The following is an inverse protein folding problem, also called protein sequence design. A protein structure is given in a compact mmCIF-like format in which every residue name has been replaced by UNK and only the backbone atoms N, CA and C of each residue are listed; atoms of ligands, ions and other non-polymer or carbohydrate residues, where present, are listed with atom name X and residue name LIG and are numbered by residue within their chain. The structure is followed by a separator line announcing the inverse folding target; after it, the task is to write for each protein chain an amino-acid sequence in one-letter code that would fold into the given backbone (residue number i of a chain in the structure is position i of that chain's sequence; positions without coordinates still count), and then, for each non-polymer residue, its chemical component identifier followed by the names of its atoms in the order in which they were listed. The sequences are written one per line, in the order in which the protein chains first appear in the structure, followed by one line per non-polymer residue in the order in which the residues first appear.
data_IF_195697771439
#
_entry.id   IF_195697771439
#
_cell.length_a   1.000
_cell.length_b   1.000
_cell.length_c   1.000
_cell.angle_alpha   90.00
_cell.angle_beta   90.00
_cell.angle_gamma   90.00
#
_symmetry.space_group_name_H-M   'P 1'
#
loop_
_entity.id
_entity.type
_entity.pdbx_description
1 polymer ?
#
# COMPACT_ATOMS: atom_id res chain seq x y z
N UNK A 1 20.55 -6.67 14.65
CA UNK A 1 19.57 -6.18 13.60
C UNK A 1 19.08 -5.26 15.15
N UNK A 2 18.87 -3.79 14.66
CA UNK A 2 18.51 -2.57 15.61
C UNK A 2 16.84 -2.69 14.90
N UNK A 3 16.22 -2.02 15.56
CA UNK A 3 15.06 -1.39 15.37
C UNK A 3 14.38 -1.03 14.08
N UNK A 4 15.44 0.43 13.78
CA UNK A 4 15.71 0.88 13.17
C UNK A 4 15.93 0.10 11.45
N UNK A 5 16.94 -1.06 11.53
CA UNK A 5 17.02 -2.10 10.46
C UNK A 5 15.89 -2.89 9.85
N UNK A 6 15.36 -3.32 11.22
CA UNK A 6 13.71 -4.03 10.63
C UNK A 6 12.67 -3.26 10.42
N UNK A 7 12.87 -1.80 10.93
CA UNK A 7 11.71 -1.06 10.28
C UNK A 7 11.98 -0.49 8.82
N UNK A 8 13.25 -0.76 8.34
CA UNK A 8 13.55 0.04 7.46
C UNK A 8 13.50 -1.19 6.68
N UNK A 9 13.77 -2.51 6.60
CA UNK A 9 13.42 -3.99 6.02
C UNK A 9 12.02 -3.81 5.51
N UNK A 10 11.05 -3.52 6.56
CA UNK A 10 9.60 -3.38 6.88
C UNK A 10 8.95 -2.57 4.88
N UNK A 11 9.07 -1.46 5.24
CA UNK A 11 9.60 -0.53 4.39
C UNK A 11 9.51 -0.66 2.58
N UNK A 12 11.11 -1.62 2.84
CA UNK A 12 11.37 -1.73 1.55
C UNK A 12 10.27 -3.29 1.22
N UNK A 13 10.23 -4.26 1.90
CA UNK A 13 9.12 -5.59 1.53
C UNK A 13 8.04 -4.57 1.74
N UNK A 14 7.09 -3.45 1.82
CA UNK A 14 6.27 -3.01 1.56
C UNK A 14 6.36 -2.35 0.48
N UNK A 15 7.46 -2.06 -0.30
CA UNK A 15 7.17 -2.08 -1.43
C UNK A 15 7.19 -2.82 -2.89
N UNK A 16 8.49 -3.41 -2.54
CA UNK A 16 8.65 -4.65 -3.00
C UNK A 16 8.27 -6.08 -3.37
N UNK A 17 7.54 -6.44 -2.46
CA UNK A 17 7.35 -7.44 -2.12
C UNK A 17 5.87 -7.99 -2.75
N UNK A 18 5.08 -7.07 -2.94
CA UNK A 18 3.90 -7.37 -3.73
C UNK A 18 4.46 -7.11 -5.19
N UNK A 19 4.99 -6.57 -5.49
CA UNK A 19 5.75 -6.51 -7.06
C UNK A 19 6.25 -7.64 -7.32
N UNK A 20 7.00 -8.38 -6.43
CA UNK A 20 7.87 -9.62 -6.27
C UNK A 20 6.52 -10.60 -6.75
N UNK A 21 5.67 -10.53 -5.97
CA UNK A 21 4.75 -12.09 -5.93
C UNK A 21 3.77 -11.73 -7.27
N UNK A 22 3.74 -10.45 -7.76
CA UNK A 22 2.58 -10.73 -9.24
C UNK A 22 3.36 -10.57 -10.51
N UNK A 23 4.61 -9.80 -10.55
CA UNK A 23 5.39 -9.77 -11.62
C UNK A 23 6.64 -11.04 -11.68
N UNK A 24 7.35 -11.48 -10.45
CA UNK A 24 8.05 -12.36 -10.72
C UNK A 24 7.78 -13.61 -10.29
N UNK A 25 6.59 -13.84 -9.51
CA UNK A 25 6.45 -15.23 -9.29
C UNK A 25 4.86 -15.98 -9.98
N UNK A 26 4.41 -14.53 -9.77
CA UNK A 26 2.73 -15.02 -10.85
C UNK A 26 2.70 -14.93 -12.15
N UNK A 27 3.11 -14.17 -12.95
CA UNK A 27 3.29 -14.32 -14.34
C UNK A 27 4.30 -14.94 -14.87
N UNK A 28 5.28 -15.35 -14.07
CA UNK A 28 6.17 -16.67 -14.80
C UNK A 28 5.53 -18.15 -14.27
N UNK A 29 4.69 -18.01 -13.60
CA UNK A 29 3.83 -19.50 -13.64
C UNK A 29 4.46 -20.28 -12.29
N UNK A 30 5.40 -19.43 -12.18
CA UNK A 30 5.92 -19.98 -10.51
C UNK A 30 5.07 -20.19 -9.40
N UNK A 31 3.93 -19.62 -9.40
CA UNK A 31 2.75 -19.67 -8.52
C UNK A 31 1.41 -19.89 -9.00
N UNK A 32 0.43 -20.50 -8.60
CA UNK A 32 -1.28 -20.05 -8.87
C UNK A 32 -1.89 -18.87 -8.52
N UNK A 33 -3.01 -18.35 -9.31
CA UNK A 33 -3.56 -17.26 -8.84
C UNK A 33 -3.47 -17.48 -7.56
N UNK A 34 -4.02 -18.24 -6.38
CA UNK A 34 -4.54 -18.30 -5.23
C UNK A 34 -3.13 -17.70 -4.03
N UNK A 35 -1.99 -18.46 -4.63
CA UNK A 35 -0.82 -18.89 -3.89
C UNK A 35 -0.16 -16.96 -3.90
N UNK A 36 -0.32 -16.45 -5.59
CA UNK A 36 0.52 -15.33 -5.83
C UNK A 36 -0.58 -14.32 -4.71
N UNK A 37 -1.50 -14.64 -4.72
CA UNK A 37 -2.77 -13.38 -3.96
C UNK A 37 -2.22 -13.69 -2.50
N UNK A 38 -1.75 -14.80 -1.98
CA UNK A 38 -1.91 -15.37 -0.61
C UNK A 38 -0.43 -14.38 -0.36
N UNK A 39 0.70 -14.43 -1.20
CA UNK A 39 1.95 -13.83 -0.58
C UNK A 39 1.92 -12.21 -0.78
N UNK A 40 1.08 -12.05 -2.05
CA UNK A 40 1.07 -10.36 -2.25
C UNK A 40 0.41 -10.23 -0.83
N UNK A 41 -0.53 -10.28 -0.33
CA UNK A 41 -1.12 -9.92 0.76
C UNK A 41 -0.47 -9.99 2.16
N UNK A 42 0.44 -10.90 2.29
CA UNK A 42 1.21 -11.05 3.44
C UNK A 42 2.48 -9.94 3.42
N UNK A 43 2.82 -9.60 1.92
CA UNK A 43 4.53 -8.80 1.77
C UNK A 43 3.37 -7.31 2.28
N UNK A 44 1.89 -7.01 1.64
CA UNK A 44 1.42 -5.77 1.94
C UNK A 44 1.05 -5.52 3.23
N UNK A 45 0.89 -6.54 4.13
CA UNK A 45 0.74 -6.47 5.77
C UNK A 45 1.84 -5.85 6.47
N UNK A 46 3.60 -5.78 5.50
CA UNK A 46 4.58 -4.95 6.13
C UNK A 46 4.33 -3.52 5.83
N UNK A 47 3.40 -3.10 5.15
CA UNK A 47 3.19 -1.43 4.90
C UNK A 47 2.53 -0.82 6.31
N UNK A 48 1.23 -1.20 7.18
CA UNK A 48 1.45 -1.07 7.87
C UNK A 48 2.43 -1.03 9.47
N UNK A 49 2.75 -2.16 9.35
CA UNK A 49 3.70 -2.43 10.44
C UNK A 49 5.03 -1.46 9.92
N UNK A 50 5.51 -1.27 9.11
CA UNK A 50 6.67 -0.34 8.99
C UNK A 50 6.26 0.95 9.27
N UNK A 51 4.82 1.55 9.21
CA UNK A 51 4.13 2.94 9.59
C UNK A 51 4.01 2.45 11.21
N UNK A 52 3.68 2.16 11.49
CA UNK A 52 3.59 1.59 13.12
C UNK A 52 4.41 1.89 13.68
N UNK A 53 5.81 1.00 13.70
CA UNK A 53 7.43 1.27 13.66
C UNK A 53 7.67 2.58 13.99
N UNK A 54 7.85 2.90 13.20
CA UNK A 54 7.88 4.54 12.40
C UNK A 54 6.82 5.43 13.58
N UNK A 55 6.03 5.62 14.10
CA UNK A 55 5.05 6.11 14.60
C UNK A 55 5.14 6.14 16.07
N UNK A 56 6.01 4.50 16.71
CA UNK A 56 6.72 4.90 17.94
C UNK A 56 7.53 5.39 18.25
N UNK A 57 7.81 5.92 16.87
CA UNK A 57 9.66 6.92 17.39
C UNK A 57 8.97 8.29 17.13
N UNK A 58 8.21 8.45 16.62
CA UNK A 58 7.54 10.21 16.71
C UNK A 58 5.96 10.13 16.48
N UNK A 59 5.50 10.50 17.07
CA UNK A 59 3.90 10.77 17.01
C UNK A 59 2.45 11.62 17.00
N UNK A 60 1.73 12.18 15.91
CA UNK A 60 0.77 13.05 16.10
C UNK A 60 -0.55 12.57 15.77
N UNK A 61 -1.24 13.24 15.70
CA UNK A 61 -2.88 12.92 15.65
C UNK A 61 -2.94 12.36 13.78
N UNK A 62 -2.16 12.97 12.67
CA UNK A 62 -2.31 12.40 11.68
C UNK A 62 -2.01 11.07 11.48
N UNK A 63 -0.83 10.64 11.86
CA UNK A 63 0.09 9.87 12.00
C UNK A 63 -0.79 8.52 12.73
N UNK A 64 -1.34 9.12 13.37
CA UNK A 64 -2.24 7.63 14.00
C UNK A 64 -3.87 7.88 13.88
N UNK A 65 -4.28 8.40 12.69
CA UNK A 65 -5.67 8.79 12.43
C UNK A 65 -5.19 7.85 10.69
N UNK A 66 -4.47 8.30 10.29
CA UNK A 66 -3.62 7.66 9.16
C UNK A 66 -3.43 5.99 8.76
N UNK A 67 -2.83 6.04 10.16
CA UNK A 67 -2.65 4.73 10.28
C UNK A 67 -3.59 3.70 10.34
N UNK A 68 -4.96 4.08 11.14
CA UNK A 68 -5.65 3.47 11.73
C UNK A 68 -7.12 3.18 9.97
N UNK A 69 -6.91 4.58 9.12
CA UNK A 69 -7.39 4.52 8.38
C UNK A 69 -6.72 3.33 7.40
N UNK A 70 -4.86 3.44 7.07
CA UNK A 70 -4.33 2.35 6.19
C UNK A 70 -4.83 0.69 6.71
N UNK A 71 -4.94 0.67 8.06
CA UNK A 71 -5.10 -0.89 8.29
C UNK A 71 -6.56 -1.61 7.88
N UNK A 72 -7.50 -0.13 8.27
CA UNK A 72 -8.91 -0.50 7.69
C UNK A 72 -8.92 -0.96 6.47
N UNK A 73 -8.06 0.22 5.34
CA UNK A 73 -8.26 -0.18 3.78
C UNK A 73 -7.76 -1.49 3.46
N UNK A 74 -6.65 -1.72 4.25
CA UNK A 74 -5.84 -2.72 3.68
C UNK A 74 -6.53 -3.99 3.70
N UNK A 75 -7.12 -3.85 4.85
CA UNK A 75 -8.32 -5.05 5.16
C UNK A 75 -9.02 -5.60 4.48
N UNK A 76 -9.81 -4.40 3.85
CA UNK A 76 -10.66 -4.71 2.90
C UNK A 76 -10.07 -4.99 1.44
N UNK A 77 -9.36 -4.61 1.30
CA UNK A 77 -8.41 -4.69 -0.14
C UNK A 77 -8.02 -6.31 -0.34
N UNK A 78 -7.39 -6.50 0.94
CA UNK A 78 -6.94 -7.62 1.11
C UNK A 78 -8.28 -8.73 0.94
N UNK A 79 -9.31 -8.49 1.74
CA UNK A 79 -10.54 -9.35 1.01
C UNK A 79 -11.00 -9.46 0.02
N UNK A 80 -11.07 -8.22 -0.42
CA UNK A 80 -11.64 -8.24 -1.87
C UNK A 80 -10.64 -9.32 -3.03
N UNK A 81 -9.44 -8.96 -2.68
CA UNK A 81 -8.76 -10.05 -3.24
C UNK A 81 -8.86 -11.47 -3.44
N UNK A 82 -8.52 -11.50 -1.82
CA UNK A 82 -9.45 -13.27 -1.69
C UNK A 82 -10.42 -13.67 -2.08
N UNK A 83 -11.27 -12.59 -2.51
CA UNK A 83 -13.13 -13.54 -3.13
C UNK A 83 -12.46 -13.35 -4.36
N UNK A 84 -11.87 -12.72 -5.20
CA UNK A 84 -11.49 -12.77 -6.48
C UNK A 84 -11.14 -13.57 -7.00
N UNK A 85 -9.79 -14.26 -5.77
CA UNK A 85 -9.00 -14.99 -5.99
C UNK A 85 -9.52 -16.63 -5.81
N UNK A 86 -10.60 -16.78 -5.23
CA UNK A 86 -10.95 -17.97 -5.11
C UNK A 86 -11.97 -18.82 -5.94
N UNK A 87 -12.04 -17.92 -7.47
CA UNK A 87 -12.86 -19.15 -8.14
C UNK A 87 -14.28 -18.75 -8.12
N UNK A 88 -14.82 -18.17 -7.32
CA UNK A 88 -15.91 -18.31 -7.38
C UNK A 88 -16.88 -17.42 -8.43
N UNK A 89 -17.50 -18.69 -9.05
CA UNK A 89 -18.11 -18.73 -10.52
C UNK A 89 -19.52 -18.00 -10.42
N UNK A 90 -19.17 -16.85 -9.88
CA UNK A 90 -20.48 -16.04 -9.54
C UNK A 90 -20.40 -14.94 -10.83
N UNK A 91 -21.31 -14.39 -11.59
CA UNK A 91 -20.63 -12.63 -12.19
C UNK A 91 -21.23 -11.84 -10.49
N UNK A 92 -21.69 -12.41 -9.73
CA UNK A 92 -22.10 -11.39 -8.63
C UNK A 92 -20.89 -11.28 -7.82
N UNK A 93 -20.00 -12.50 -7.70
CA UNK A 93 -18.88 -12.53 -6.66
C UNK A 93 -17.88 -12.03 -7.04
N UNK A 94 -17.79 -11.86 -8.58
CA UNK A 94 -16.38 -10.33 -8.97
C UNK A 94 -17.10 -9.19 -8.51
N UNK A 95 -18.39 -8.91 -9.09
CA UNK A 95 -18.91 -7.54 -8.91
C UNK A 95 -18.98 -7.02 -7.65
N UNK A 96 -18.81 -8.04 -6.54
CA UNK A 96 -18.84 -7.68 -5.01
C UNK A 96 -17.16 -7.28 -4.72
N UNK A 97 -16.39 -8.06 -5.20
CA UNK A 97 -14.84 -8.12 -5.05
C UNK A 97 -14.55 -6.82 -5.66
N UNK A 98 -14.71 -6.55 -6.77
CA UNK A 98 -14.06 -5.10 -7.12
C UNK A 98 -14.74 -4.29 -6.93
N UNK A 99 -16.09 -3.87 -6.53
CA UNK A 99 -16.24 -2.88 -5.79
C UNK A 99 -16.12 -2.82 -4.36
N UNK A 100 -15.70 -3.79 -3.21
CA UNK A 100 -14.69 -3.80 -2.52
C UNK A 100 -13.27 -3.42 -2.50
N UNK A 101 -12.58 -3.77 -3.22
CA UNK A 101 -11.86 -3.49 -4.08
C UNK A 101 -11.11 -1.81 -4.56
N UNK A 102 -12.19 -1.00 -5.18
CA UNK A 102 -11.60 0.35 -5.17
C UNK A 102 -11.88 1.01 -3.57
N UNK A 103 -12.93 0.95 -2.92
CA UNK A 103 -13.02 1.29 -1.64
C UNK A 103 -11.78 0.81 -1.05
N UNK A 104 -11.46 -0.18 -0.69
CA UNK A 104 -10.58 -0.97 0.43
C UNK A 104 -9.31 -0.04 -0.51
N UNK A 105 -8.56 -0.26 -1.23
CA UNK A 105 -7.64 0.67 -1.76
C UNK A 105 -7.00 1.57 -1.81
N UNK A 106 -8.50 2.62 -2.12
CA UNK A 106 -8.67 3.52 -2.26
C UNK A 106 -8.21 4.11 -0.72
N UNK A 107 -8.77 4.23 0.64
CA UNK A 107 -8.80 3.80 1.79
C UNK A 107 -7.84 3.52 2.80
N UNK A 108 -6.71 3.18 1.38
CA UNK A 108 -5.10 2.57 2.15
C UNK A 108 -4.72 3.43 1.50
N UNK A 109 -4.48 4.42 0.68
CA UNK A 109 -3.86 5.08 -0.29
C UNK A 109 -4.39 6.66 0.54
N UNK A 110 -5.97 6.43 1.26
CA UNK A 110 -6.11 7.61 1.91
C UNK A 110 -5.10 7.91 3.26
N UNK A 111 -4.72 6.71 4.15
CA UNK A 111 -4.16 6.46 5.28
C UNK A 111 -2.89 6.89 4.70
N UNK A 112 -2.41 6.22 3.94
CA UNK A 112 -1.18 6.52 3.47
C UNK A 112 -0.88 8.21 3.77
N UNK A 113 -1.75 8.95 3.14
CA UNK A 113 -1.71 10.06 2.07
C UNK A 113 -2.09 10.89 4.26
N UNK A 114 -2.90 10.92 5.05
CA UNK A 114 -2.67 11.26 6.29
C UNK A 114 -1.85 10.79 6.88
N UNK A 115 -1.15 9.80 6.44
CA UNK A 115 0.47 9.73 7.35
C UNK A 115 1.57 10.11 6.91
N UNK A 116 1.79 10.69 5.68
CA UNK A 116 2.43 11.83 4.99
C UNK A 116 2.27 13.40 5.22
N UNK A 117 1.22 13.37 5.37
CA UNK A 117 0.83 15.20 6.43
C UNK A 117 0.76 14.81 7.37
N UNK A 118 1.10 13.64 8.57
CA UNK A 118 1.83 13.87 9.91
C UNK A 118 3.43 13.76 9.83
N UNK A 119 4.02 12.85 8.73
CA UNK A 119 5.21 13.15 8.76
C UNK A 119 6.05 14.82 8.27
N UNK A 120 5.17 15.24 7.71
CA UNK A 120 5.63 16.74 7.09
C UNK A 120 5.69 17.46 8.79
N UNK A 121 4.82 17.11 9.69
CA UNK A 121 4.55 18.29 11.02
C UNK A 121 6.17 17.41 12.10
N UNK A 122 7.03 16.53 11.09
CA UNK A 122 7.85 15.60 12.28
C UNK A 122 9.41 16.23 11.91
N UNK A 123 10.14 15.59 12.33
CA UNK A 123 11.42 15.32 11.85
C UNK A 123 11.74 14.34 11.16
N UNK A 124 10.96 13.07 11.11
CA UNK A 124 11.12 11.65 11.13
C UNK A 124 11.89 11.41 9.63
N UNK A 125 11.73 12.16 8.75
CA UNK A 125 11.67 12.29 7.69
C UNK A 125 12.56 13.44 6.84
N UNK A 126 12.88 13.77 6.00
CA UNK A 126 13.08 14.64 5.11
C UNK A 126 12.15 15.90 4.38
N UNK A 127 11.75 16.52 4.66
CA UNK A 127 10.37 17.08 4.53
C UNK A 127 10.17 16.71 3.08
N UNK A 128 11.35 17.10 1.83
CA UNK A 128 10.29 16.75 0.35
C UNK A 128 10.06 15.19 0.56
N UNK A 129 10.29 14.18 1.11
CA UNK A 129 10.29 13.05 1.47
C UNK A 129 8.73 12.79 1.97
N UNK A 130 8.49 13.38 2.72
CA UNK A 130 7.08 13.17 3.35
C UNK A 130 6.47 14.25 2.68
N UNK A 131 6.59 15.33 1.98
CA UNK A 131 5.34 15.78 0.77
C UNK A 131 5.80 14.53 -0.38
N UNK A 132 6.19 13.75 -0.98
CA UNK A 132 6.56 13.32 -1.99
C UNK A 132 5.63 11.87 -1.83
N UNK A 133 5.34 10.95 -0.46
CA UNK A 133 4.95 9.97 -0.12
C UNK A 133 3.14 11.18 0.06
N UNK A 134 3.06 12.00 0.44
CA UNK A 134 1.98 12.62 0.81
C UNK A 134 1.11 12.87 -0.91
N UNK A 135 2.17 13.43 -2.01
CA UNK A 135 1.86 14.00 -3.06
C UNK A 135 1.06 12.51 -3.81
N UNK A 136 1.86 11.65 -3.91
CA UNK A 136 1.51 9.82 -4.69
C UNK A 136 0.93 9.47 -4.25
N UNK A 137 0.63 9.31 -2.66
CA UNK A 137 -0.79 8.45 -2.31
C UNK A 137 -1.74 9.15 -2.36
N UNK A 138 -1.53 10.48 -2.08
CA UNK A 138 -3.02 11.07 -2.73
C UNK A 138 -3.29 11.24 -3.95
N UNK A 139 -2.54 11.10 -5.14
CA UNK A 139 -2.74 11.02 -6.71
C UNK A 139 -3.62 9.37 -6.48
N UNK A 140 -3.11 8.15 -6.24
CA UNK A 140 -3.47 7.42 -6.27
C UNK A 140 -4.70 7.32 -5.45
N UNK A 141 -5.26 7.76 -4.67
CA UNK A 141 -6.45 7.67 -3.34
C UNK A 141 -7.39 8.52 -4.74
N UNK A 142 -6.69 9.49 -4.60
CA UNK A 142 -8.44 10.63 -5.86
C UNK A 142 -8.64 9.55 -6.95
N UNK A 143 -7.42 9.19 -7.58
CA UNK A 143 -7.82 8.45 -8.94
C UNK A 143 -8.59 7.05 -8.80
N UNK A 144 -8.58 6.33 -7.77
CA UNK A 144 -9.34 5.62 -7.36
C UNK A 144 -10.95 5.90 -6.56
N UNK A 145 -11.28 6.96 -5.88
CA UNK A 145 -11.83 7.29 -5.07
C UNK A 145 -12.89 7.82 -5.93
N UNK A 146 -12.36 9.11 -7.07
CA UNK A 146 -13.52 9.97 -7.58
C UNK A 146 -14.19 9.08 -9.15
N UNK A 147 -13.19 8.15 -9.53
CA UNK A 147 -13.68 7.41 -10.82
C UNK A 147 -14.79 6.41 -10.27
N UNK A 148 -15.65 6.07 -11.12
CA UNK A 148 -16.59 4.65 -11.07
C UNK A 148 -15.65 3.28 -11.37
N UNK A 149 -16.78 2.13 -11.05
CA UNK A 149 -16.45 0.92 -11.58
C UNK A 149 -15.93 0.93 -13.33
N UNK A 150 -16.83 1.20 -14.13
CA UNK A 150 -16.65 1.08 -15.78
C UNK A 150 -15.20 2.24 -16.02
N UNK A 151 -15.13 3.60 -15.28
CA UNK A 151 -14.12 4.29 -15.38
C UNK A 151 -12.89 3.72 -15.08
N UNK A 152 -12.97 2.93 -14.18
CA UNK A 152 -11.39 2.29 -13.77
C UNK A 152 -11.20 1.45 -14.61
N UNK A 153 -11.95 0.51 -14.61
CA UNK A 153 -11.91 -0.56 -15.90
C UNK A 153 -11.31 -0.68 -17.28
N UNK A 154 -11.54 0.37 -17.51
CA UNK A 154 -11.53 1.17 -18.78
C UNK A 154 -9.88 2.39 -18.99
N UNK A 155 -9.82 2.68 -17.65
CA UNK A 155 -8.89 3.98 -17.91
C UNK A 155 -7.52 3.45 -16.71
N UNK A 156 -8.22 1.98 -16.02
CA UNK A 156 -6.91 1.60 -14.86
C UNK A 156 -5.91 0.67 -15.12
N UNK A 157 -6.08 0.28 -16.71
CA UNK A 157 -5.05 -1.15 -17.03
C UNK A 157 -3.84 0.16 -16.93
N UNK A 158 -3.72 1.44 -17.56
CA UNK A 158 -2.52 2.05 -17.86
C UNK A 158 -2.45 3.38 -16.81
N UNK A 159 -3.04 3.13 -16.32
CA UNK A 159 -2.74 4.32 -15.00
C UNK A 159 -2.77 3.91 -13.65
N UNK A 160 -2.85 2.75 -12.99
CA UNK A 160 -3.23 2.60 -11.80
C UNK A 160 -1.49 1.60 -11.70
N UNK A 161 -0.97 0.63 -12.59
CA UNK A 161 0.24 0.28 -12.71
C UNK A 161 1.61 0.97 -12.35
N UNK A 162 1.61 2.18 -13.17
CA UNK A 162 2.95 3.38 -12.45
C UNK A 162 2.22 4.27 -11.47
N UNK A 163 0.91 4.35 -11.05
CA UNK A 163 0.70 5.04 -9.55
C UNK A 163 0.91 3.86 -8.48
N UNK A 164 0.94 3.13 -8.62
CA UNK A 164 1.33 2.01 -7.77
C UNK A 164 2.76 1.67 -7.89
N UNK A 165 3.57 1.50 -8.68
CA UNK A 165 4.98 1.28 -8.89
C UNK A 165 5.51 3.17 -7.98
N UNK A 166 4.98 4.18 -8.58
CA UNK A 166 5.50 5.51 -8.08
C UNK A 166 5.48 5.37 -6.43
N UNK A 167 4.16 5.37 -5.75
CA UNK A 167 4.15 4.86 -4.72
C UNK A 167 5.07 3.72 -3.95
N UNK A 168 5.50 2.66 -4.36
CA UNK A 168 6.20 1.43 -4.10
C UNK A 168 7.33 1.82 -4.09
N UNK A 169 8.30 3.04 -4.70
CA UNK A 169 9.40 3.75 -4.69
C UNK A 169 9.36 4.60 -3.44
N UNK A 170 8.31 5.16 -3.57
CA UNK A 170 8.75 5.83 -2.58
C UNK A 170 8.66 5.07 -1.08
N UNK A 171 7.76 4.16 -0.51
CA UNK A 171 8.23 3.09 0.27
C UNK A 171 9.39 2.60 0.29
N UNK A 172 10.37 2.17 -0.43
CA UNK A 172 11.24 1.65 -0.62
C UNK A 172 12.61 2.70 -0.34
N UNK A 173 12.73 4.23 -0.66
CA UNK A 173 13.05 5.27 -0.21
C UNK A 173 13.33 4.88 1.08
N UNK A 174 11.87 5.41 1.48
CA UNK A 174 11.65 5.78 3.39
C UNK A 174 12.24 4.51 3.98
N UNK A 175 12.27 3.26 3.45
CA UNK A 175 13.26 2.35 4.20
C UNK A 175 14.82 2.61 4.13
N UNK A 176 15.24 3.13 3.17
CA UNK A 176 16.64 3.23 3.05
C UNK A 176 16.66 4.59 4.12
N UNK A 177 15.85 5.07 4.03
CA UNK A 177 15.95 6.92 5.12
C UNK A 177 16.31 6.26 6.75
N UNK A 178 15.06 5.27 6.52
CA UNK A 178 14.70 4.96 8.34
C UNK A 178 16.29 3.88 8.73
N UNK A 179 16.61 2.92 7.70
CA UNK A 179 17.94 2.25 7.95
C UNK A 179 19.33 3.63 8.04
N UNK A 180 19.45 4.90 7.42
CA UNK A 180 20.41 5.75 7.59
C UNK A 180 20.29 6.52 8.72
N UNK A 181 19.07 6.32 9.40
CA UNK A 181 18.81 7.53 10.70
C UNK A 181 20.35 7.32 11.72
N UNK A 182 20.33 8.47 12.03
CA UNK A 182 21.34 8.90 13.52
C UNK A 182 20.11 8.74 14.60
N UNK A 183 20.64 7.58 15.62
CA UNK A 183 20.14 7.18 16.80
C UNK A 183 20.10 8.47 17.44
#
# INVERSE_FOLDING_TARGET
MTDKMVNGILFIVAGLGSIAAYIILGETGILDQSHTEKIAAYTLLTIPLAFMMTRNIEKNNFIDAGLLIMIVGLSMGLVSDAINSSGATGADSTLFGDAIAWTGWSSMYLGIFITGIGYLRTNLFPQWLSALLSVTSFAMFAFLAVLNGEQLLSNGENIIPPLWMINSVVLVILGIFTMRRSD
#
